data_IF_823024837346
#
_entry.id   IF_823024837346
#
_cell.length_a   1.000
_cell.length_b   1.000
_cell.length_c   1.000
_cell.angle_alpha   90.00
_cell.angle_beta   90.00
_cell.angle_gamma   90.00
#
_symmetry.space_group_name_H-M   'P 1'
#
loop_
_entity.id
_entity.type
_entity.pdbx_description
1 polymer ?
#
# COMPACT_ATOMS: atom_id res chain seq x y z
N UNK A 1 -0.97 -23.26 -14.68
CA UNK A 1 -1.50 -23.01 -13.84
C UNK A 1 -0.96 -22.19 -13.49
N UNK A 2 -0.56 -22.73 -13.70
CA UNK A 2 -1.84 -21.91 -12.77
C UNK A 2 -1.71 -21.52 -12.31
N UNK A 3 -1.56 -21.98 -12.37
CA UNK A 3 -2.24 -21.48 -12.16
C UNK A 3 -2.00 -21.14 -11.81
N UNK A 4 -1.79 -21.42 -12.33
CA UNK A 4 -2.28 -20.76 -11.73
C UNK A 4 -2.97 -20.39 -11.53
N UNK A 5 -2.60 -20.86 -11.48
CA UNK A 5 -2.92 -20.23 -11.07
C UNK A 5 -3.86 -20.00 -11.02
N UNK A 6 -3.90 -19.52 -10.85
CA UNK A 6 -4.27 -19.30 -10.71
C UNK A 6 -4.65 -18.75 -11.53
N UNK A 7 -5.03 -19.12 -12.49
CA UNK A 7 -5.54 -18.40 -12.96
C UNK A 7 -6.19 -18.07 -12.89
N UNK A 8 -6.30 -17.79 -13.63
CA UNK A 8 -6.90 -17.05 -13.57
C UNK A 8 -7.90 -16.99 -13.06
N UNK A 9 -8.48 -17.24 -13.51
CA UNK A 9 -9.38 -16.65 -13.44
C UNK A 9 -10.13 -16.53 -12.17
N UNK A 10 -9.52 -16.26 -11.67
CA UNK A 10 -10.20 -16.53 -11.37
C UNK A 10 -10.85 -15.56 -10.40
N UNK A 11 -11.45 -15.77 -9.98
CA UNK A 11 -12.75 -14.81 -9.22
C UNK A 11 -12.80 -15.05 -8.15
N UNK A 12 -11.12 -15.03 -7.55
CA UNK A 12 -11.01 -14.28 -6.51
C UNK A 12 -11.37 -12.70 -5.52
N UNK A 13 -12.43 -13.09 -4.34
CA UNK A 13 -12.57 -11.93 -4.01
C UNK A 13 -11.76 -10.63 -3.65
N UNK A 14 -10.30 -10.98 -3.97
CA UNK A 14 -9.27 -10.57 -3.90
C UNK A 14 -8.95 -10.04 -4.86
N UNK A 15 -9.24 -10.47 -6.00
CA UNK A 15 -9.03 -9.84 -7.50
C UNK A 15 -9.01 -8.30 -7.72
N UNK A 16 -8.31 -8.10 -8.62
CA UNK A 16 -9.02 -6.63 -9.00
C UNK A 16 -10.10 -6.91 -10.02
N UNK A 17 -11.03 -5.54 -10.47
CA UNK A 17 -11.93 -5.59 -11.01
C UNK A 17 -12.01 -5.79 -12.48
N UNK A 18 -12.29 -6.59 -12.98
CA UNK A 18 -12.07 -6.72 -14.31
C UNK A 18 -12.06 -5.65 -15.07
N UNK A 19 -11.06 -5.22 -16.25
CA UNK A 19 -10.64 -4.14 -16.79
C UNK A 19 -9.61 -3.34 -15.94
N UNK A 20 -9.55 -3.52 -14.85
CA UNK A 20 -8.66 -2.61 -13.90
C UNK A 20 -7.24 -2.73 -14.48
N UNK A 21 -6.57 -1.70 -14.29
CA UNK A 21 -5.22 -1.43 -15.14
C UNK A 21 -4.05 -0.14 -14.12
N UNK A 22 -3.09 -0.58 -14.04
CA UNK A 22 -1.90 -0.10 -13.34
C UNK A 22 -1.06 0.19 -14.51
N UNK A 23 -1.18 2.21 -14.52
CA UNK A 23 -0.06 2.57 -15.19
C UNK A 23 1.26 2.47 -14.80
N UNK A 24 2.48 3.01 -15.21
CA UNK A 24 3.69 3.25 -14.75
C UNK A 24 3.69 3.95 -13.42
N UNK A 25 2.85 5.17 -13.53
CA UNK A 25 3.08 6.30 -12.10
C UNK A 25 2.14 5.05 -11.28
N UNK A 26 1.26 4.29 -11.27
CA UNK A 26 0.89 3.90 -10.20
C UNK A 26 1.87 3.04 -9.62
N UNK A 27 2.22 2.42 -10.22
CA UNK A 27 3.51 0.73 -10.17
C UNK A 27 4.65 2.61 -9.01
N UNK A 28 4.95 3.20 -9.79
CA UNK A 28 6.13 4.00 -8.83
C UNK A 28 5.38 4.44 -7.55
N UNK A 29 4.19 4.83 -7.49
CA UNK A 29 3.79 5.20 -6.34
C UNK A 29 3.65 3.84 -5.37
N UNK A 30 3.15 2.82 -5.58
CA UNK A 30 3.44 1.56 -4.74
C UNK A 30 4.26 1.41 -4.61
N UNK A 31 5.60 1.56 -5.28
CA UNK A 31 6.87 1.17 -4.58
C UNK A 31 7.00 2.06 -4.01
N UNK A 32 7.04 3.44 -4.07
CA UNK A 32 7.97 4.59 -3.54
C UNK A 32 6.96 4.43 -1.64
N UNK A 33 6.02 3.83 -1.71
CA UNK A 33 5.12 3.88 -0.85
C UNK A 33 5.57 2.44 0.09
N UNK A 34 6.02 1.64 -0.59
CA UNK A 34 6.63 0.59 0.25
C UNK A 34 7.94 0.63 0.64
N UNK A 35 8.60 1.79 0.16
CA UNK A 35 10.08 2.42 0.89
C UNK A 35 10.00 3.26 1.87
N UNK A 36 8.83 4.23 1.49
CA UNK A 36 8.10 5.02 2.93
C UNK A 36 6.85 4.94 2.81
N UNK A 37 6.55 4.98 3.64
CA UNK A 37 5.00 5.14 3.76
C UNK A 37 4.88 6.42 4.46
N UNK A 38 5.55 6.53 5.19
CA UNK A 38 5.41 8.24 6.01
C UNK A 38 5.74 9.30 4.88
N UNK A 39 6.43 9.53 3.74
CA UNK A 39 6.32 10.66 2.68
C UNK A 39 5.11 11.40 2.87
N UNK A 40 4.72 12.73 2.35
CA UNK A 40 3.97 13.30 2.44
C UNK A 40 3.74 13.24 0.81
N UNK A 41 2.13 13.61 0.68
CA UNK A 41 1.64 13.57 -0.75
C UNK A 41 2.71 14.55 -1.92
N UNK A 42 3.56 15.30 -1.80
CA UNK A 42 4.05 16.52 -1.86
C UNK A 42 5.37 15.59 -2.56
N UNK A 43 6.02 15.17 -1.46
CA UNK A 43 7.51 14.34 -1.60
C UNK A 43 6.95 12.98 -3.02
N UNK A 44 5.74 12.18 -2.76
CA UNK A 44 5.64 11.37 -3.81
C UNK A 44 6.08 11.90 -4.96
N UNK A 45 4.66 12.91 -5.39
CA UNK A 45 4.59 13.41 -6.19
C UNK A 45 5.53 13.46 -6.97
N UNK A 46 6.81 14.27 -6.44
CA UNK A 46 8.20 14.76 -6.77
C UNK A 46 8.87 13.46 -7.33
N UNK A 47 8.82 12.86 -6.59
CA UNK A 47 9.34 11.32 -6.94
C UNK A 47 9.21 10.78 -7.98
N UNK A 48 7.40 10.79 -8.41
CA UNK A 48 7.08 9.67 -9.75
C UNK A 48 6.87 11.11 -10.91
N UNK A 49 7.08 12.12 -10.38
CA UNK A 49 7.11 13.17 -11.84
C UNK A 49 5.95 13.96 -12.04
N UNK A 50 5.05 13.70 -10.79
CA UNK A 50 3.84 14.43 -11.15
C UNK A 50 3.38 15.58 -10.17
N UNK A 51 2.46 16.27 -10.30
CA UNK A 51 2.04 17.35 -9.97
C UNK A 51 0.80 16.77 -8.55
N UNK A 52 0.54 17.37 -7.24
CA UNK A 52 0.40 16.65 -6.23
C UNK A 52 -1.03 16.24 -6.09
N UNK A 53 -2.30 17.08 -7.23
CA UNK A 53 -3.36 17.14 -7.21
C UNK A 53 -3.33 15.23 -7.79
N UNK A 54 -2.90 15.23 -9.35
CA UNK A 54 -2.92 13.99 -9.85
C UNK A 54 -2.68 12.84 -9.16
N UNK A 55 -1.16 13.37 -8.24
CA UNK A 55 -0.63 11.99 -7.50
C UNK A 55 -1.80 11.29 -6.41
N UNK A 56 -2.48 12.64 -5.47
CA UNK A 56 -3.31 12.21 -4.75
C UNK A 56 -4.56 11.64 -5.06
N UNK A 57 -4.85 11.95 -6.19
CA UNK A 57 -5.95 11.26 -6.84
C UNK A 57 -5.83 9.70 -7.56
N UNK A 58 -4.40 9.62 -7.62
CA UNK A 58 -4.12 8.29 -7.82
C UNK A 58 -3.88 6.89 -6.64
N UNK A 59 -3.36 8.00 -5.59
CA UNK A 59 -3.60 7.51 -4.21
C UNK A 59 -4.65 6.68 -3.75
N UNK A 60 -5.77 7.62 -3.91
CA UNK A 60 -7.46 7.30 -3.18
C UNK A 60 -7.56 6.47 -4.23
N UNK A 61 -7.69 6.27 -5.60
CA UNK A 61 -8.05 5.27 -6.44
C UNK A 61 -7.20 3.83 -5.91
N UNK A 62 -6.24 3.46 -5.83
CA UNK A 62 -5.09 2.45 -5.30
C UNK A 62 -5.64 2.14 -3.82
N UNK A 63 -5.99 2.99 -3.23
CA UNK A 63 -6.50 3.08 -1.87
C UNK A 63 -7.88 2.08 -1.75
N UNK A 64 -9.05 2.87 -2.70
CA UNK A 64 -10.12 2.37 -3.03
C UNK A 64 -10.05 0.79 -3.78
N UNK A 65 -9.60 0.73 -4.50
CA UNK A 65 -9.14 -0.59 -4.97
C UNK A 65 -8.66 -1.75 -4.05
N UNK A 66 -7.83 -1.11 -2.77
CA UNK A 66 -7.60 -2.59 -2.00
C UNK A 66 -6.35 -3.10 -2.24
N UNK A 67 -5.72 -2.20 -3.29
CA UNK A 67 -4.36 -2.35 -3.21
C UNK A 67 -3.09 -1.67 -2.27
N UNK A 68 -3.91 -0.28 -1.69
CA UNK A 68 -2.88 -0.20 -0.84
C UNK A 68 -4.31 -0.41 0.59
N UNK A 69 -3.73 -1.13 1.32
CA UNK A 69 -4.24 -2.20 2.79
C UNK A 69 -3.76 -1.42 3.93
N UNK A 70 -2.86 -0.22 3.49
CA UNK A 70 -2.48 -0.03 4.78
C UNK A 70 -1.13 0.91 5.01
N UNK A 71 -0.87 1.83 5.91
CA UNK A 71 0.82 2.25 5.69
C UNK A 71 1.04 2.17 7.29
N UNK A 72 2.27 1.19 7.18
CA UNK A 72 3.01 0.73 8.67
C UNK A 72 4.22 0.74 8.95
N UNK A 73 4.72 1.12 10.18
CA UNK A 73 6.36 1.16 10.66
C UNK A 73 6.24 -0.53 10.85
N UNK A 74 7.87 -0.45 10.35
CA UNK A 74 8.42 -1.79 10.81
C UNK A 74 9.24 -1.17 12.23
N UNK A 75 8.95 -2.03 12.94
CA UNK A 75 9.27 -2.12 14.44
C UNK A 75 10.51 -3.27 14.58
N UNK A 76 11.56 -2.25 15.04
CA UNK A 76 12.80 -3.96 15.68
C UNK A 76 12.01 -3.98 16.82
N UNK A 77 11.52 -5.52 16.91
CA UNK A 77 10.89 -6.22 18.42
C UNK A 77 12.09 -6.35 18.73
N UNK A 78 13.72 -6.60 18.98
CA UNK A 78 14.24 -7.04 19.35
C UNK A 78 14.99 -5.95 20.81
N UNK A 79 14.70 -4.65 19.79
CA UNK A 79 15.14 -3.51 20.96
C UNK A 79 14.01 -2.87 21.64
N UNK A 80 12.95 -3.11 21.72
CA UNK A 80 12.04 -2.96 22.83
C UNK A 80 11.09 -4.49 23.04
N UNK A 81 11.14 -3.90 24.54
CA UNK A 81 10.30 -5.28 25.52
C UNK A 81 9.29 -5.75 25.41
N UNK A 82 8.84 -6.70 25.52
CA UNK A 82 7.50 -7.31 25.70
C UNK A 82 6.68 -6.50 25.92
N UNK A 83 6.60 -5.89 27.42
CA UNK A 83 5.77 -4.79 27.45
C UNK A 83 5.42 -3.91 27.03
N UNK A 84 6.55 -3.17 26.05
CA UNK A 84 6.70 -1.78 25.23
C UNK A 84 5.08 -2.25 24.12
N UNK A 85 5.68 -3.42 23.77
CA UNK A 85 5.20 -4.40 22.56
C UNK A 85 3.45 -4.34 22.85
N UNK A 86 3.32 -4.98 24.03
CA UNK A 86 1.59 -5.03 24.72
C UNK A 86 1.19 -3.73 24.86
N UNK A 87 1.91 -2.26 25.50
CA UNK A 87 1.17 -0.92 25.30
C UNK A 87 0.46 -0.75 23.99
N UNK A 88 1.72 -0.78 22.63
CA UNK A 88 1.32 -0.42 21.46
C UNK A 88 0.03 -1.48 20.77
N UNK A 89 0.05 -2.98 21.22
CA UNK A 89 -1.07 -3.49 20.85
C UNK A 89 -2.50 -2.73 21.27
N UNK A 90 -2.38 -2.88 22.85
CA UNK A 90 -3.50 -2.58 23.52
C UNK A 90 -3.79 -0.88 22.57
N UNK A 91 -3.11 -0.31 22.57
CA UNK A 91 -3.51 1.26 21.75
C UNK A 91 -4.52 0.89 20.41
N UNK A 92 -3.63 0.10 19.21
CA UNK A 92 -4.09 -0.13 18.08
C UNK A 92 -5.41 -1.15 18.42
N UNK A 93 -5.78 -1.86 19.36
CA UNK A 93 -7.36 -2.31 19.59
C UNK A 93 -7.98 -1.53 19.84
N UNK A 94 -8.00 -0.31 19.66
CA UNK A 94 -9.02 0.55 20.31
C UNK A 94 -9.69 0.83 18.74
#
# INVERSE_FOLDING_TARGET
MPKPARSGITSSPDALPAGTALDRFDVAILEALQRDARQSNADLAAAIGLSAAPTWRRVRRLEALGLITGYRAEIDRRKIGLGVLAFVRVDTDR
#
